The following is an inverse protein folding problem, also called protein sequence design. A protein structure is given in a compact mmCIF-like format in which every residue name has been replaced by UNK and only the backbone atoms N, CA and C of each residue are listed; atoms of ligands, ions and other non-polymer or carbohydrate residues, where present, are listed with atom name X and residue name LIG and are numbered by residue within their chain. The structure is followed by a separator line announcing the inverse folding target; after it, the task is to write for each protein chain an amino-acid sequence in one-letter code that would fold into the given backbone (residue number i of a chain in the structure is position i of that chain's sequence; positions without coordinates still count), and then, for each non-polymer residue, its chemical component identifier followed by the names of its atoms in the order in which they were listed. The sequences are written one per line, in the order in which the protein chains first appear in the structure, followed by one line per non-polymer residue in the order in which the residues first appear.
data_IF_562651961764
#
_entry.id   IF_562651961764
#
_cell.length_a   1.000
_cell.length_b   1.000
_cell.length_c   1.000
_cell.angle_alpha   90.00
_cell.angle_beta   90.00
_cell.angle_gamma   90.00
#
_symmetry.space_group_name_H-M   'P 1'
#
loop_
_entity.id
_entity.type
_entity.pdbx_description
1 polymer ?
#
# COMPACT_ATOMS: atom_id res chain seq x y z
N UNK A 1 6.53 -12.09 12.42
CA UNK A 1 5.88 -10.69 12.70
C UNK A 1 5.86 -10.00 11.40
N UNK A 2 5.11 -9.82 10.69
CA UNK A 2 4.55 -9.02 9.32
C UNK A 2 5.09 -7.53 9.09
N UNK A 3 4.64 -6.93 10.58
CA UNK A 3 5.20 -5.61 10.93
C UNK A 3 6.38 -5.24 11.19
N UNK A 4 7.37 -6.37 11.76
CA UNK A 4 8.62 -5.92 12.42
C UNK A 4 9.46 -6.79 10.87
N UNK A 5 8.90 -7.27 10.29
CA UNK A 5 9.56 -7.93 9.07
C UNK A 5 10.48 -6.86 8.31
N UNK A 6 11.88 -6.95 7.62
CA UNK A 6 12.59 -6.05 6.95
C UNK A 6 11.89 -5.15 5.68
N UNK A 7 10.86 -5.39 5.49
CA UNK A 7 10.03 -5.13 4.00
C UNK A 7 8.23 -4.69 4.84
N UNK A 8 8.64 -4.08 5.70
CA UNK A 8 7.00 -4.09 5.86
C UNK A 8 5.98 -2.37 5.20
N UNK A 9 6.24 -2.57 3.97
CA UNK A 9 5.25 -1.70 3.05
C UNK A 9 4.28 -1.24 3.26
N UNK A 10 4.02 0.13 2.88
CA UNK A 10 2.71 0.79 3.86
C UNK A 10 1.35 0.11 3.06
N UNK A 11 1.29 -0.72 1.96
CA UNK A 11 -0.09 -1.79 2.05
C UNK A 11 -0.16 -2.76 2.70
N UNK A 12 0.85 -3.40 2.81
CA UNK A 12 1.06 -4.33 3.70
C UNK A 12 0.27 -4.36 5.60
N UNK A 13 0.60 -2.64 6.09
CA UNK A 13 0.22 -2.37 7.15
C UNK A 13 -1.11 -2.06 6.88
N UNK A 14 -1.89 -1.35 6.15
CA UNK A 14 -3.12 -1.02 6.15
C UNK A 14 -3.88 -2.33 5.87
N UNK A 15 -3.58 -3.06 5.07
CA UNK A 15 -4.04 -4.71 5.53
C UNK A 15 -4.19 -5.48 6.15
N UNK A 16 -3.23 -5.42 7.29
CA UNK A 16 -2.98 -5.62 8.12
C UNK A 16 -3.75 -5.32 9.85
N UNK A 17 -4.01 -4.23 9.56
CA UNK A 17 -5.15 -3.24 10.08
C UNK A 17 -6.46 -3.84 9.89
N UNK A 18 -6.98 -3.74 8.96
CA UNK A 18 -7.70 -4.35 8.21
C UNK A 18 -8.17 -5.76 8.69
N UNK A 19 -7.35 -6.68 8.44
CA UNK A 19 -7.06 -7.79 9.15
C UNK A 19 -7.42 -7.93 10.54
N UNK A 20 -6.61 -6.95 11.41
CA UNK A 20 -6.84 -7.31 12.79
C UNK A 20 -7.97 -6.43 13.45
N UNK A 21 -9.03 -5.66 12.64
CA UNK A 21 -9.92 -4.88 12.97
C UNK A 21 -11.37 -5.69 12.72
N UNK A 22 -11.25 -6.91 11.38
CA UNK A 22 -12.01 -7.74 11.60
C UNK A 22 -12.08 -8.68 12.43
N UNK A 23 -10.53 -9.43 12.67
CA UNK A 23 -10.59 -10.18 14.08
C UNK A 23 -11.06 -10.12 15.02
N UNK A 24 -10.47 -8.97 16.13
CA UNK A 24 -10.84 -8.60 17.17
C UNK A 24 -12.91 -8.03 16.74
N UNK A 25 -13.28 -7.29 15.90
CA UNK A 25 -14.65 -7.10 15.75
C UNK A 25 -15.49 -8.89 15.80
N UNK A 26 -15.11 -9.72 15.26
CA UNK A 26 -15.36 -11.33 15.26
C UNK A 26 -15.32 -11.66 16.46
N UNK A 27 -14.20 -11.65 17.24
CA UNK A 27 -13.89 -12.05 18.56
C UNK A 27 -15.41 -11.59 19.73
N UNK A 28 -15.44 -10.12 19.28
CA UNK A 28 -16.26 -9.28 20.51
C UNK A 28 -17.69 -10.06 20.26
N UNK A 29 -18.04 -10.49 18.54
CA UNK A 29 -19.49 -11.36 18.61
C UNK A 29 -19.87 -12.98 19.21
N UNK A 30 -18.15 -13.05 19.71
CA UNK A 30 -18.46 -14.52 19.70
C UNK A 30 -18.14 -15.05 21.25
N UNK A 31 -17.50 -14.09 22.41
CA UNK A 31 -17.78 -14.24 23.58
C UNK A 31 -17.92 -12.80 24.07
N UNK A 32 -18.52 -12.13 24.89
CA UNK A 32 -18.69 -10.72 25.71
C UNK A 32 -18.10 -10.20 26.46
N UNK A 33 -16.92 -11.46 27.33
CA UNK A 33 -15.77 -11.23 28.01
C UNK A 33 -15.05 -10.85 27.14
N UNK A 34 -14.53 -11.06 26.22
CA UNK A 34 -13.86 -10.42 25.11
C UNK A 34 -14.16 -9.01 24.94
N UNK A 35 -14.87 -8.32 25.04
CA UNK A 35 -15.41 -7.22 24.81
C UNK A 35 -14.65 -6.00 25.10
N UNK A 36 -13.83 -6.25 26.36
CA UNK A 36 -12.67 -4.70 26.59
C UNK A 36 -11.86 -4.60 26.34
N UNK A 37 -11.13 -6.10 26.00
CA UNK A 37 -9.96 -6.20 25.45
C UNK A 37 -9.86 -5.73 24.09
N UNK A 38 -10.98 -6.12 23.25
CA UNK A 38 -11.18 -6.39 21.68
C UNK A 38 -11.27 -4.65 21.17
N UNK A 39 -12.15 -4.05 22.70
CA UNK A 39 -12.10 -2.42 22.04
C UNK A 39 -10.85 -1.89 22.28
N UNK A 40 -10.42 -2.01 23.10
CA UNK A 40 -9.21 -1.35 23.21
C UNK A 40 -7.81 -1.55 21.92
N UNK A 41 -8.12 -2.66 21.76
CA UNK A 41 -7.38 -2.97 20.10
C UNK A 41 -7.35 -2.21 19.29
N UNK A 42 -9.02 -2.21 19.15
CA UNK A 42 -9.56 -1.56 18.21
C UNK A 42 -9.28 -0.01 17.85
N UNK A 43 -9.72 0.85 19.34
CA UNK A 43 -9.28 1.69 19.32
C UNK A 43 -7.92 2.42 19.18
N UNK A 44 -6.74 1.50 19.57
CA UNK A 44 -5.31 1.68 19.70
C UNK A 44 -5.52 1.50 18.18
N UNK A 45 -5.38 1.00 17.46
CA UNK A 45 -5.27 0.63 15.76
C UNK A 45 -6.20 2.00 15.31
N UNK A 46 -7.15 2.08 15.68
CA UNK A 46 -7.92 3.64 15.08
C UNK A 46 -7.39 4.79 15.21
N UNK A 47 -6.69 4.91 16.74
CA UNK A 47 -5.86 5.90 17.23
C UNK A 47 -4.64 6.50 16.48
N UNK A 48 -4.14 5.10 16.05
CA UNK A 48 -2.73 5.01 14.79
C UNK A 48 -2.88 5.84 13.62
N UNK A 49 -4.59 4.86 13.11
CA UNK A 49 -4.62 5.27 11.91
C UNK A 49 -5.46 6.56 11.24
N UNK A 50 -5.93 7.35 12.94
CA UNK A 50 -6.20 8.96 12.43
C UNK A 50 -4.96 9.85 12.74
N UNK A 51 -3.67 9.33 12.83
CA UNK A 51 -2.16 10.18 13.22
C UNK A 51 -2.00 10.10 12.25
N UNK A 52 -2.20 8.88 10.88
CA UNK A 52 -1.00 8.41 9.53
C UNK A 52 -1.75 9.39 8.83
N UNK A 53 -0.18 9.27 7.90
CA UNK A 53 -1.09 9.84 6.39
C UNK A 53 -1.71 9.27 5.72
N UNK A 54 -2.84 9.25 5.49
CA UNK A 54 -4.14 7.78 5.28
C UNK A 54 -3.93 8.06 3.65
N UNK A 55 -3.45 9.11 3.09
CA UNK A 55 -3.47 9.12 1.50
C UNK A 55 -2.62 8.36 1.06
N UNK A 56 -1.21 7.88 1.48
CA UNK A 56 -0.29 7.36 1.20
C UNK A 56 -0.30 5.95 1.49
N UNK A 57 -0.98 5.43 2.52
CA UNK A 57 -1.36 4.35 2.53
C UNK A 57 -2.28 3.15 2.25
N UNK A 58 -3.36 4.30 1.48
CA UNK A 58 -4.65 3.79 0.92
C UNK A 58 -4.13 3.87 -1.14
N UNK A 59 -2.92 4.50 -1.32
CA UNK A 59 -2.53 4.46 -2.74
C UNK A 59 -1.56 3.65 -2.83
N UNK A 60 -1.12 3.42 -1.67
CA UNK A 60 -0.25 1.94 -1.78
C UNK A 60 -1.16 0.49 -1.68
N UNK A 61 -2.39 0.25 -1.40
CA UNK A 61 -3.07 -0.73 -1.64
C UNK A 61 -3.64 -0.62 -2.78
N UNK A 62 -4.17 0.32 -3.12
CA UNK A 62 -4.66 0.46 -4.85
C UNK A 62 -3.63 0.06 -5.94
N UNK A 63 -2.58 0.76 -5.48
CA UNK A 63 -1.24 0.23 -6.50
C UNK A 63 -1.06 -1.32 -6.20
N UNK A 64 -1.09 -2.19 -5.22
CA UNK A 64 -0.82 -3.58 -5.22
C UNK A 64 -1.83 -4.25 -6.07
N UNK A 65 -1.13 -4.90 -6.73
CA UNK A 65 -1.82 -5.38 -8.23
C UNK A 65 -3.10 -6.75 -7.55
N UNK A 66 -2.70 -7.01 -6.94
CA UNK A 66 -3.30 -8.41 -6.16
C UNK A 66 -4.40 -7.57 -5.48
N UNK A 67 -4.64 -6.29 -5.04
CA UNK A 67 -5.63 -6.14 -4.09
C UNK A 67 -6.75 -5.02 -5.15
N UNK A 68 -5.75 -4.15 -5.47
CA UNK A 68 -6.59 -2.44 -6.14
C UNK A 68 -7.52 -2.61 -5.26
N UNK A 69 -8.67 -1.94 -6.01
CA UNK A 69 -9.70 -1.23 -5.36
C UNK A 69 -10.52 -2.39 -4.14
N UNK A 70 -10.52 -3.29 -4.36
CA UNK A 70 -10.92 -4.39 -3.56
C UNK A 70 -11.19 -3.91 -2.10
N UNK A 71 -10.63 -3.71 -1.46
CA UNK A 71 -10.61 -3.58 -0.41
C UNK A 71 -11.44 -2.35 0.76
N UNK A 72 -11.87 -1.24 -1.21
CA UNK A 72 -12.60 -0.43 -0.35
C UNK A 72 -13.79 -0.32 -1.45
N UNK A 73 -13.98 -0.99 -1.80
CA UNK A 73 -15.51 -1.30 -2.00
C UNK A 73 -16.71 -0.49 -1.34
N UNK A 74 -16.91 -0.74 0.09
CA UNK A 74 -17.80 0.59 0.60
C UNK A 74 -17.29 1.39 1.25
N UNK A 75 -16.40 2.20 0.93
CA UNK A 75 -15.72 3.76 0.45
C UNK A 75 -15.81 4.54 -0.09
N UNK A 76 -15.45 5.87 -0.31
CA UNK A 76 -15.57 6.78 -1.84
C UNK A 76 -14.68 5.98 -2.79
N UNK A 77 -13.39 5.33 -2.65
CA UNK A 77 -12.66 4.87 -3.41
C UNK A 77 -12.78 3.43 -4.83
N UNK A 78 -14.38 3.52 -4.45
CA UNK A 78 -14.93 2.88 -5.82
C UNK A 78 -14.54 3.12 -7.21
N UNK A 79 -14.58 4.59 -7.22
CA UNK A 79 -14.55 5.33 -8.29
C UNK A 79 -13.24 5.72 -9.29
N UNK A 80 -12.96 5.47 -10.14
CA UNK A 80 -11.98 5.98 -11.08
C UNK A 80 -11.43 7.05 -10.33
N UNK A 81 -12.75 7.97 -10.84
CA UNK A 81 -12.24 9.59 -10.62
C UNK A 81 -12.13 9.94 -9.04
N UNK A 82 -12.40 8.82 -7.99
CA UNK A 82 -11.65 8.86 -6.82
C UNK A 82 -9.96 8.47 -6.84
N UNK A 83 -10.04 7.70 -6.97
CA UNK A 83 -8.88 6.93 -7.59
C UNK A 83 -7.28 8.19 -8.09
N UNK A 84 -7.74 8.95 -9.06
CA UNK A 84 -7.74 9.77 -10.24
C UNK A 84 -7.15 11.34 -9.00
N UNK A 85 -8.19 11.28 -8.67
CA UNK A 85 -7.71 12.36 -7.50
C UNK A 85 -6.95 12.84 -6.58
N UNK A 86 -6.60 11.14 -5.73
CA UNK A 86 -5.92 10.72 -4.99
C UNK A 86 -4.58 10.74 -5.36
N UNK A 87 -4.39 10.48 -6.56
CA UNK A 87 -3.11 9.99 -7.11
C UNK A 87 -2.67 11.57 -7.66
N UNK A 88 -3.45 12.62 -7.90
CA UNK A 88 -3.00 13.50 -8.42
C UNK A 88 -2.83 14.96 -7.05
N UNK A 89 -3.08 14.29 -6.11
CA UNK A 89 -2.77 15.24 -4.74
C UNK A 89 -1.46 14.38 -4.24
N UNK A 90 -1.34 13.50 -4.26
CA UNK A 90 0.21 12.23 -3.88
C UNK A 90 1.25 12.91 -5.16
N UNK A 91 1.10 12.65 -6.45
CA UNK A 91 2.01 13.15 -7.74
C UNK A 91 2.26 14.82 -7.08
N UNK A 92 1.62 15.93 -6.94
CA UNK A 92 1.82 17.17 -6.62
C UNK A 92 2.85 17.13 -5.15
N UNK A 93 2.49 16.17 -4.33
CA UNK A 93 3.14 16.22 -3.08
C UNK A 93 4.15 15.61 -2.75
N UNK A 94 4.49 14.76 -3.90
CA UNK A 94 6.02 13.82 -4.02
C UNK A 94 6.42 14.27 -5.52
N UNK A 95 6.35 15.42 -6.04
CA UNK A 95 7.05 15.54 -7.38
C UNK A 95 7.03 17.35 -7.65
N UNK A 96 7.16 18.03 -6.32
CA UNK A 96 7.02 19.56 -6.29
C UNK A 96 6.24 20.64 -6.98
N UNK A 97 4.74 19.81 -6.67
CA UNK A 97 3.84 20.72 -7.09
C UNK A 97 3.71 20.63 -8.88
N UNK A 98 4.25 19.60 -9.48
CA UNK A 98 3.80 19.50 -10.75
C UNK A 98 2.47 18.93 -11.46
N UNK A 99 2.03 18.80 -12.33
CA UNK A 99 0.89 18.69 -12.37
C UNK A 99 0.85 16.88 -13.18
N UNK A 100 -0.26 16.19 -13.09
CA UNK A 100 0.23 14.89 -13.68
C UNK A 100 -0.20 14.72 -14.95
N UNK A 101 0.65 13.75 -15.47
CA UNK A 101 0.99 14.06 -17.29
C UNK A 101 -0.29 12.90 -17.74
N UNK A 102 -0.35 13.47 -18.76
CA UNK A 102 -2.00 13.54 -19.42
C UNK A 102 -1.72 11.73 -19.53
N UNK A 103 -0.43 11.04 -20.08
CA UNK A 103 -0.60 9.30 -20.17
C UNK A 103 -1.33 8.95 -19.07
N UNK A 104 -0.68 9.46 -17.69
CA UNK A 104 -1.00 8.87 -16.54
C UNK A 104 -2.84 8.61 -16.18
N UNK A 105 -3.51 9.45 -16.59
CA UNK A 105 -5.09 9.19 -16.63
C UNK A 105 -5.26 7.83 -17.24
N UNK A 106 -4.79 7.54 -18.37
CA UNK A 106 -4.87 6.80 -19.30
C UNK A 106 -4.21 5.31 -18.39
N UNK A 107 -3.10 5.83 -18.47
CA UNK A 107 -2.58 3.99 -17.20
C UNK A 107 -3.49 4.09 -16.21
N UNK A 108 -3.86 4.59 -15.56
CA UNK A 108 -5.00 4.47 -14.24
C UNK A 108 -6.39 3.38 -14.70
N UNK A 109 -6.73 4.12 -15.66
CA UNK A 109 -7.83 3.48 -16.24
C UNK A 109 -7.43 2.21 -16.38
N UNK A 110 -6.73 2.08 -17.72
CA UNK A 110 -5.81 0.44 -18.13
C UNK A 110 -5.76 -0.23 -16.75
N UNK A 111 -4.83 0.11 -16.25
CA UNK A 111 -4.12 -0.52 -14.41
C UNK A 111 -5.86 -1.29 -14.16
N UNK A 112 -6.48 -0.06 -13.73
CA UNK A 112 -7.94 -0.40 -12.78
C UNK A 112 -8.75 -1.74 -13.28
N UNK A 113 -8.97 -1.38 -15.29
CA UNK A 113 -9.60 -2.51 -15.47
C UNK A 113 -9.11 -3.64 -16.18
N UNK A 114 -7.33 -3.50 -15.92
CA UNK A 114 -6.59 -4.73 -16.34
C UNK A 114 -6.77 -4.75 -17.73
N UNK A 115 -6.73 -3.84 -18.47
CA UNK A 115 -6.11 -3.48 -20.04
C UNK A 115 -4.50 -3.29 -20.26
N UNK A 116 -4.49 -3.55 -21.32
CA UNK A 116 -3.05 -3.09 -22.14
C UNK A 116 -2.17 -3.78 -21.33
N UNK A 117 -1.16 -3.49 -21.11
CA UNK A 117 0.19 -3.79 -20.21
C UNK A 117 0.11 -4.02 -18.94
N UNK A 118 -1.52 -3.70 -18.19
CA UNK A 118 -1.50 -4.06 -16.90
C UNK A 118 -2.47 -5.35 -16.75
N UNK A 119 -3.01 -6.05 -17.55
CA UNK A 119 -3.63 -6.92 -17.57
C UNK A 119 -3.14 -8.46 -16.94
N UNK A 120 -1.86 -8.71 -17.70
CA UNK A 120 -1.52 -9.89 -16.27
C UNK A 120 -0.36 -9.24 -15.15
N UNK A 121 -0.05 -7.79 -15.08
CA UNK A 121 0.43 -7.68 -13.48
C UNK A 121 0.60 -8.55 -12.39
N UNK A 122 -0.80 -8.85 -12.40
CA UNK A 122 -1.45 -9.70 -10.73
C UNK A 122 -1.59 -11.25 -11.42
N UNK A 123 -0.99 -11.41 -12.65
CA UNK A 123 -0.33 -12.80 -13.22
C UNK A 123 0.97 -13.41 -12.98
N UNK A 124 1.49 -12.16 -12.75
CA UNK A 124 3.10 -12.45 -12.17
C UNK A 124 3.24 -13.56 -10.84
N UNK A 125 2.94 -14.62 -11.04
CA UNK A 125 3.01 -16.12 -10.13
C UNK A 125 4.12 -16.05 -9.54
N UNK A 126 5.36 -15.20 -10.43
CA UNK A 126 6.74 -15.41 -9.50
C UNK A 126 6.78 -14.34 -8.28
N UNK A 127 6.37 -13.71 -7.69
CA UNK A 127 7.07 -12.59 -6.62
C UNK A 127 5.54 -11.96 -5.99
N UNK A 128 5.17 -12.22 -4.71
CA UNK A 128 4.19 -11.81 -4.37
C UNK A 128 4.20 -10.39 -3.65
N UNK A 129 5.52 -9.53 -4.15
CA UNK A 129 6.25 -8.54 -3.81
C UNK A 129 5.35 -7.36 -5.33
N UNK A 130 4.17 -6.72 -5.06
CA UNK A 130 3.85 -5.59 -5.94
C UNK A 130 4.99 -4.46 -6.44
N UNK A 131 5.89 -4.05 -5.11
CA UNK A 131 6.95 -3.83 -6.08
C UNK A 131 7.98 -4.08 -7.51
N UNK A 132 8.28 -5.83 -6.89
CA UNK A 132 8.99 -6.44 -8.03
C UNK A 132 7.93 -6.72 -9.45
N UNK A 133 7.12 -6.71 -9.00
CA UNK A 133 5.35 -7.12 -10.08
C UNK A 133 5.75 -5.32 -10.90
N UNK A 134 5.82 -4.47 -10.51
CA UNK A 134 6.31 -3.18 -11.50
C UNK A 134 7.32 -2.89 -12.26
N UNK A 135 8.21 -3.91 -11.37
CA UNK A 135 10.11 -3.83 -11.99
C UNK A 135 9.73 -4.74 -13.39
N UNK A 136 9.22 -5.68 -13.03
CA UNK A 136 9.37 -6.88 -14.46
C UNK A 136 8.53 -6.29 -15.56
N UNK A 137 7.37 -5.15 -15.53
CA UNK A 137 6.76 -4.32 -16.42
C UNK A 137 7.33 -3.54 -16.84
N UNK A 138 8.78 -3.15 -16.46
CA UNK A 138 9.30 -2.15 -17.06
C UNK A 138 10.63 -3.17 -18.01
N UNK A 139 10.61 -4.37 -17.69
CA UNK A 139 11.81 -5.54 -18.38
C UNK A 139 11.74 -5.14 -20.23
N UNK A 140 12.20 -4.40 -20.51
CA UNK A 140 11.42 -4.43 -22.39
C UNK A 140 11.18 -3.14 -23.10
N UNK A 141 11.17 -2.20 -21.96
CA UNK A 141 10.56 -0.82 -22.60
C UNK A 141 11.66 0.23 -22.56
N UNK A 142 11.87 1.15 -23.47
CA UNK A 142 13.02 1.63 -23.71
C UNK A 142 12.54 3.03 -22.60
N UNK A 143 11.19 3.35 -21.89
CA UNK A 143 10.97 4.20 -21.15
C UNK A 143 9.64 4.06 -20.27
N UNK A 144 10.11 3.81 -19.14
CA UNK A 144 8.99 3.91 -17.75
C UNK A 144 7.56 4.56 -18.03
N UNK A 145 6.88 4.04 -17.52
CA UNK A 145 5.47 5.15 -17.55
C UNK A 145 5.64 5.93 -16.44
N UNK A 146 5.01 6.95 -16.74
CA UNK A 146 4.83 8.12 -15.16
C UNK A 146 4.55 7.24 -14.24
N UNK A 147 3.37 6.73 -14.82
CA UNK A 147 2.28 6.10 -13.10
C UNK A 147 2.93 4.67 -12.65
N UNK A 148 4.33 3.72 -13.66
CA UNK A 148 4.34 2.83 -13.04
C UNK A 148 5.94 3.73 -12.39
N UNK A 149 6.43 4.44 -12.55
CA UNK A 149 7.51 5.18 -11.36
C UNK A 149 7.01 5.71 -9.92
N UNK A 150 5.69 6.19 -10.25
CA UNK A 150 4.89 6.89 -9.43
C UNK A 150 4.09 5.34 -8.41
N UNK A 151 3.79 4.10 -9.14
CA UNK A 151 3.42 2.90 -8.45
C UNK A 151 5.24 2.67 -7.90
N UNK A 152 5.99 2.21 -8.30
CA UNK A 152 7.20 1.91 -7.81
C UNK A 152 7.15 2.98 -6.37
N UNK A 153 7.73 4.22 -6.56
CA UNK A 153 8.12 5.24 -5.51
C UNK A 153 6.64 4.84 -4.24
N UNK A 154 5.83 4.61 -4.40
CA UNK A 154 4.42 4.87 -3.15
C UNK A 154 5.09 3.25 -2.79
N UNK A 155 5.16 2.25 -3.53
CA UNK A 155 5.74 1.15 -3.02
C UNK A 155 6.90 0.55 -2.32
N UNK A 156 7.81 1.54 -2.76
CA UNK A 156 9.00 1.80 -2.03
C UNK A 156 9.08 2.09 -0.48
N UNK A 157 8.35 2.50 0.25
CA UNK A 157 8.39 3.33 1.15
C UNK A 157 8.05 2.48 2.49
N UNK A 158 8.47 2.42 3.40
CA UNK A 158 8.93 1.57 4.46
C UNK A 158 8.21 2.06 5.64
N UNK A 159 6.93 1.26 6.22
CA UNK A 159 6.67 1.88 7.56
C UNK A 159 6.99 1.54 8.63
N UNK A 160 8.33 1.51 8.89
CA UNK A 160 9.18 1.43 9.92
C UNK A 160 10.32 1.39 10.23
N UNK A 161 11.05 1.86 11.22
CA UNK A 161 12.46 2.33 11.27
C UNK A 161 13.36 0.71 11.62
N UNK A 162 12.00 -0.11 11.31
CA UNK A 162 13.21 -1.53 12.41
C UNK A 162 13.92 -2.32 11.64
N UNK A 163 14.02 -1.60 10.10
CA UNK A 163 14.95 -2.58 9.35
C UNK A 163 16.50 -1.44 9.17
N UNK A 164 16.41 -0.34 9.37
CA UNK A 164 17.40 0.36 10.48
C UNK A 164 17.75 -0.03 11.15
N UNK A 165 16.88 -0.58 12.64
CA UNK A 165 17.38 -0.64 13.40
C UNK A 165 18.50 -2.19 13.59
N UNK A 166 17.82 -2.91 12.79
CA UNK A 166 17.89 -4.79 12.47
C UNK A 166 19.87 -4.26 11.93
N UNK A 167 20.00 -3.19 10.80
CA UNK A 167 21.17 -3.15 10.34
C UNK A 167 21.96 -2.55 11.47
N UNK A 168 21.71 -1.38 12.39
CA UNK A 168 22.62 -1.02 13.43
C UNK A 168 22.81 -1.78 14.64
N UNK A 169 21.86 -2.61 15.05
CA UNK A 169 22.48 -3.96 16.00
C UNK A 169 23.23 -4.94 15.24
N UNK A 170 23.56 -4.99 13.72
CA UNK A 170 24.53 -5.91 13.33
C UNK A 170 25.56 -5.60 13.04
N UNK A 171 25.50 -3.51 13.20
CA UNK A 171 26.85 -3.04 13.06
C UNK A 171 27.50 -2.95 14.20
N UNK A 172 26.71 -3.04 15.25
CA UNK A 172 26.89 -3.14 16.73
C UNK A 172 28.31 -4.31 16.59
N UNK A 173 28.12 -4.80 16.78
CA UNK A 173 28.71 -6.26 16.54
C UNK A 173 30.04 -6.04 16.22
N UNK A 174 30.50 -4.38 14.96
CA UNK A 174 31.97 -4.38 14.03
C UNK A 174 32.35 -3.24 15.29
N UNK A 175 31.05 -2.35 15.51
CA UNK A 175 31.77 -1.17 16.21
C UNK A 175 31.86 -1.19 18.09
N UNK A 176 31.79 -2.44 18.65
CA UNK A 176 32.08 -2.48 19.93
C UNK A 176 33.13 -3.39 20.27
#
# INVERSE_FOLDING_TARGET
NIIQASFCRLDMILLTFGYLISSYQHMKTENSQNIPGCTAIITSVENRWAKTDQEVFIAAVILNPMYQWSPFHHSHFHSVVAVISLFKRLWARFYNGQELPESFHTDIRDYLLKKGQFRDISKAKRSPDPFLMYQYLGFGTMTESPFTIFAKHILSITGNSASCERLFSAFGTILT
#
